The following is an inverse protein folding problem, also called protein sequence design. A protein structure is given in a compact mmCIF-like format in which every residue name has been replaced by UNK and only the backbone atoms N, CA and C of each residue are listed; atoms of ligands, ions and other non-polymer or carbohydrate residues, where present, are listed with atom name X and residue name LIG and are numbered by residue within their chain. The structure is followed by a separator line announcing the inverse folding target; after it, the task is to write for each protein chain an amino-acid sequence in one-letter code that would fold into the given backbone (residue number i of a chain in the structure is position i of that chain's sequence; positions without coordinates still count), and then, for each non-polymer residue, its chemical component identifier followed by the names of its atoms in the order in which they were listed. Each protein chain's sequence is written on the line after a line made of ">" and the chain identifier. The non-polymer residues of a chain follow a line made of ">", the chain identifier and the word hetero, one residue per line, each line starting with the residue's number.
data_IF_606409072477
#
_entry.id   IF_606409072477
#
_cell.length_a   1.000
_cell.length_b   1.000
_cell.length_c   1.000
_cell.angle_alpha   90.00
_cell.angle_beta   90.00
_cell.angle_gamma   90.00
#
_symmetry.space_group_name_H-M   'P 1'
#
loop_
_entity.id
_entity.type
_entity.pdbx_description
1 polymer ?
#
# COMPACT_ATOMS: atom_id res chain seq x y z
N UNK A 1 -29.07 -6.22 -19.19
CA UNK A 1 -28.13 -6.50 -18.28
C UNK A 1 -26.74 -7.00 -18.31
N UNK A 2 -26.19 -5.83 -18.52
CA UNK A 2 -24.58 -6.25 -18.90
C UNK A 2 -23.58 -6.85 -17.90
N UNK A 3 -23.58 -7.61 -17.13
CA UNK A 3 -23.10 -8.10 -16.39
C UNK A 3 -21.54 -8.10 -16.69
N UNK A 4 -21.20 -7.14 -16.25
CA UNK A 4 -19.22 -6.33 -15.94
C UNK A 4 -18.91 -7.26 -15.02
N UNK A 5 -18.16 -8.81 -15.80
CA UNK A 5 -17.53 -9.42 -14.95
C UNK A 5 -16.21 -8.69 -14.52
N UNK A 6 -16.41 -8.75 -12.89
CA UNK A 6 -15.11 -7.51 -12.52
C UNK A 6 -14.36 -9.19 -11.89
N UNK A 7 -12.73 -8.57 -11.35
CA UNK A 7 -12.04 -9.64 -10.93
C UNK A 7 -11.30 -9.15 -9.77
N UNK A 8 -11.80 -9.41 -8.61
CA UNK A 8 -11.02 -8.83 -7.00
C UNK A 8 -9.76 -9.78 -7.08
N UNK A 9 -8.82 -9.09 -6.32
CA UNK A 9 -7.38 -9.52 -5.50
C UNK A 9 -7.11 -8.57 -5.01
N UNK A 10 -6.73 -9.90 -3.75
CA UNK A 10 -6.14 -9.85 -2.46
C UNK A 10 -4.67 -10.19 -2.57
N UNK A 11 -3.50 -9.23 -2.67
CA UNK A 11 -2.42 -9.10 -2.50
C UNK A 11 -2.02 -8.95 -1.22
N UNK A 12 -1.95 -11.06 -0.65
CA UNK A 12 -1.08 -10.42 1.06
C UNK A 12 0.48 -10.59 0.85
N UNK A 13 0.89 -9.55 1.42
CA UNK A 13 2.40 -9.60 1.68
C UNK A 13 3.10 -9.56 2.58
N UNK A 14 4.41 -10.13 3.11
CA UNK A 14 5.01 -9.55 4.01
C UNK A 14 6.11 -8.66 4.09
N UNK A 15 5.90 -7.93 3.05
CA UNK A 15 7.00 -7.09 2.67
C UNK A 15 6.49 -5.75 1.58
N UNK A 16 6.90 -4.64 1.99
CA UNK A 16 6.55 -3.63 1.35
C UNK A 16 6.65 -3.56 -0.30
N UNK A 17 7.41 -4.80 -0.85
CA UNK A 17 7.04 -5.30 -2.47
C UNK A 17 5.72 -4.56 -3.26
N UNK A 18 6.20 -4.24 -4.48
CA UNK A 18 5.16 -3.48 -5.55
C UNK A 18 3.74 -4.75 -6.17
N UNK A 19 3.82 -5.69 -5.59
CA UNK A 19 3.08 -6.88 -6.17
C UNK A 19 1.67 -6.46 -6.36
N UNK A 20 0.90 -5.04 -5.70
CA UNK A 20 -0.25 -4.82 -6.30
C UNK A 20 0.39 -3.38 -7.11
N UNK A 21 1.00 -3.26 -7.33
CA UNK A 21 1.01 -2.16 -8.12
C UNK A 21 1.32 -2.45 -9.90
N UNK A 22 2.36 -3.85 -9.35
CA UNK A 22 2.44 -4.52 -10.98
C UNK A 22 1.20 -5.11 -11.86
N UNK A 23 0.29 -5.57 -10.33
CA UNK A 23 -0.77 -6.26 -10.90
C UNK A 23 -2.02 -4.96 -11.37
N UNK A 24 -1.86 -4.05 -11.05
CA UNK A 24 -2.46 -2.15 -10.82
C UNK A 24 -2.41 -1.92 -12.24
N UNK A 25 -1.52 -2.43 -13.29
CA UNK A 25 -1.24 -2.24 -14.35
C UNK A 25 -2.14 -2.50 -15.50
N UNK A 26 -3.34 -3.35 -14.85
CA UNK A 26 -3.73 -3.78 -15.74
C UNK A 26 -5.43 -2.67 -16.00
N UNK A 27 -5.48 -2.61 -17.52
CA UNK A 27 -6.57 -1.30 -17.87
C UNK A 27 -7.58 -1.61 -16.55
N UNK A 28 -8.08 0.02 -16.39
CA UNK A 28 -9.56 -0.04 -15.34
C UNK A 28 -9.47 -0.57 -14.17
N UNK A 29 -8.08 -0.06 -13.39
CA UNK A 29 -7.84 -1.21 -12.00
C UNK A 29 -8.38 0.11 -11.02
N UNK A 30 -9.27 -0.39 -10.09
CA UNK A 30 -9.33 0.27 -8.75
C UNK A 30 -8.40 -0.52 -7.82
N UNK A 31 -7.46 0.70 -7.27
CA UNK A 31 -6.22 0.09 -6.39
C UNK A 31 -6.55 0.53 -5.12
N UNK A 32 -6.47 -0.55 -3.91
CA UNK A 32 -6.38 0.11 -2.53
C UNK A 32 -4.99 -0.53 -2.21
N UNK A 33 -4.12 0.39 -1.63
CA UNK A 33 -3.00 0.17 -0.87
C UNK A 33 -2.95 0.45 0.86
N UNK A 34 -2.78 -0.98 1.07
CA UNK A 34 -3.07 -0.53 2.77
C UNK A 34 -3.82 -0.06 3.63
N UNK A 35 -5.50 -0.59 3.54
CA UNK A 35 -6.26 0.13 4.01
C UNK A 35 -5.99 0.32 5.36
N UNK A 36 -5.28 -1.07 6.22
CA UNK A 36 -5.40 -1.70 7.70
C UNK A 36 -4.41 -0.49 8.11
N UNK A 37 -3.39 0.60 6.81
CA UNK A 37 -2.50 1.07 7.88
C UNK A 37 -2.95 2.33 8.58
N UNK A 38 -3.87 2.87 9.02
CA UNK A 38 -5.07 3.34 10.00
C UNK A 38 -4.78 2.94 11.38
N UNK A 39 -5.01 1.22 11.41
CA UNK A 39 -5.05 0.94 12.74
C UNK A 39 -3.74 0.91 13.38
N UNK A 40 -2.33 0.62 12.36
CA UNK A 40 -0.77 0.72 13.01
C UNK A 40 -0.55 2.16 13.89
N UNK A 41 -1.13 3.23 12.81
CA UNK A 41 -0.76 4.66 13.42
C UNK A 41 -1.49 4.82 14.85
N UNK A 42 -2.81 4.07 14.87
CA UNK A 42 -3.38 3.74 16.51
C UNK A 42 -2.70 2.98 17.61
N UNK A 43 -1.79 2.14 17.11
CA UNK A 43 -1.17 1.18 18.10
C UNK A 43 -1.97 -0.17 18.37
N UNK A 44 -3.11 -0.34 17.24
CA UNK A 44 -3.63 -1.54 17.12
C UNK A 44 -2.37 -2.66 16.29
N UNK A 45 -2.70 -3.59 16.64
CA UNK A 45 -1.71 -5.00 15.83
C UNK A 45 -3.33 -5.39 14.72
N UNK A 46 -2.95 -5.29 13.52
CA UNK A 46 -4.31 -6.03 12.95
C UNK A 46 -3.48 -7.09 12.68
N UNK A 47 -3.23 -8.05 13.27
CA UNK A 47 -2.99 -9.59 13.02
C UNK A 47 -3.73 -9.73 14.37
N UNK A 48 -3.78 -9.11 15.23
CA UNK A 48 -5.18 -9.86 16.30
C UNK A 48 -5.85 -9.13 16.12
N UNK A 49 -6.70 -8.55 15.42
CA UNK A 49 -8.17 -8.04 15.19
C UNK A 49 -9.10 -9.29 14.83
N UNK A 50 -10.26 -9.50 15.56
CA UNK A 50 -11.22 -10.44 15.02
C UNK A 50 -11.04 -10.40 13.28
N UNK A 51 -11.44 -11.65 12.75
CA UNK A 51 -11.18 -12.34 11.48
C UNK A 51 -12.91 -11.42 10.51
N UNK A 52 -13.85 -11.03 11.28
CA UNK A 52 -14.94 -10.53 11.34
C UNK A 52 -14.79 -9.15 10.73
N UNK A 53 -14.09 -8.57 11.63
CA UNK A 53 -13.73 -6.88 11.50
C UNK A 53 -12.94 -6.67 9.82
N UNK A 54 -11.49 -7.28 9.94
CA UNK A 54 -10.83 -7.19 8.77
C UNK A 54 -11.95 -7.86 7.68
N UNK A 55 -12.42 -8.79 7.60
CA UNK A 55 -13.58 -9.50 6.28
C UNK A 55 -14.43 -8.37 6.02
N UNK A 56 -15.26 -7.61 6.72
CA UNK A 56 -16.31 -6.84 6.80
C UNK A 56 -15.62 -4.94 6.23
N UNK A 57 -14.24 -4.78 6.59
CA UNK A 57 -13.69 -3.97 6.01
C UNK A 57 -13.10 -4.16 4.19
N UNK A 58 -12.89 -5.20 4.07
CA UNK A 58 -12.14 -5.73 2.60
C UNK A 58 -13.86 -6.24 2.02
N UNK A 59 -14.61 -6.91 2.35
CA UNK A 59 -15.76 -6.79 1.64
C UNK A 59 -16.55 -5.19 1.26
N UNK A 60 -16.17 -4.12 2.23
CA UNK A 60 -16.88 -2.97 1.47
C UNK A 60 -15.86 -2.18 0.16
N UNK A 61 -14.79 -2.65 0.75
CA UNK A 61 -13.49 -2.16 -0.20
C UNK A 61 -13.64 -2.82 -1.72
N UNK A 62 -13.99 -4.45 -2.22
CA UNK A 62 -14.28 -4.97 -2.74
C UNK A 62 -15.52 -4.73 -3.36
N UNK A 63 -16.60 -4.55 -2.94
CA UNK A 63 -17.97 -4.73 -3.18
C UNK A 63 -18.29 -2.94 -3.46
N UNK A 64 -17.12 -2.25 -2.99
CA UNK A 64 -17.62 -0.62 -3.57
C UNK A 64 -18.50 -0.05 -2.63
N UNK A 65 -18.52 -0.15 -1.49
CA UNK A 65 -19.33 0.47 -0.62
C UNK A 65 -18.65 1.57 0.57
N UNK A 66 -17.99 2.33 -0.13
CA UNK A 66 -16.76 3.27 0.44
C UNK A 66 -17.13 3.89 1.09
N UNK A 67 -18.48 4.66 0.96
CA UNK A 67 -19.09 5.20 2.23
C UNK A 67 -18.98 4.65 3.86
N UNK A 68 -19.58 3.47 3.00
CA UNK A 68 -19.72 2.27 4.93
C UNK A 68 -18.22 2.20 5.73
N UNK A 69 -16.88 2.07 4.69
CA UNK A 69 -15.84 1.73 5.24
C UNK A 69 -14.99 2.84 6.05
N UNK A 70 -15.45 2.38 7.10
CA UNK A 70 -14.82 3.44 8.37
C UNK A 70 -13.20 4.35 8.41
N UNK A 71 -12.07 3.56 7.95
CA UNK A 71 -10.96 3.58 7.50
C UNK A 71 -11.18 5.10 6.23
N UNK A 72 -12.04 5.46 5.34
CA UNK A 72 -12.22 5.88 4.31
C UNK A 72 -13.06 7.65 4.68
N UNK A 73 -13.64 7.59 6.03
CA UNK A 73 -14.10 8.63 5.84
C UNK A 73 -13.49 9.55 6.08
N UNK A 74 -12.01 9.37 6.59
CA UNK A 74 -10.97 10.71 6.82
C UNK A 74 -9.94 10.72 5.74
N UNK A 75 -10.16 11.99 5.04
CA UNK A 75 -9.54 12.39 3.75
C UNK A 75 -8.39 12.10 3.76
N UNK A 76 -7.62 12.34 4.55
CA UNK A 76 -5.99 11.64 4.72
C UNK A 76 -5.89 10.67 4.14
N UNK A 77 -6.97 9.82 5.01
CA UNK A 77 -6.74 8.06 4.84
C UNK A 77 -7.17 7.57 3.39
N UNK A 78 -8.36 8.28 2.55
CA UNK A 78 -8.66 7.81 1.02
C UNK A 78 -7.62 8.57 0.63
N UNK A 79 -6.79 9.51 0.58
CA UNK A 79 -5.87 9.81 -0.44
C UNK A 79 -4.42 8.92 0.12
N UNK A 80 -4.23 8.07 1.11
CA UNK A 80 -3.56 7.22 1.48
C UNK A 80 -3.78 6.07 0.52
N UNK A 81 -4.60 5.22 1.32
CA UNK A 81 -5.30 4.10 0.48
C UNK A 81 -5.74 4.05 -0.88
N UNK A 82 -6.53 4.94 -1.33
CA UNK A 82 -6.79 5.01 -2.97
C UNK A 82 -5.47 5.76 -3.48
N UNK A 83 -5.04 5.29 -4.15
CA UNK A 83 -3.98 5.96 -5.25
C UNK A 83 -3.99 6.04 -6.27
N UNK A 84 -4.58 7.57 -6.40
CA UNK A 84 -5.27 8.53 -7.52
C UNK A 84 -4.41 8.15 -8.92
N UNK A 85 -4.56 7.51 -10.40
CA UNK A 85 -4.02 7.89 -11.75
C UNK A 85 -2.97 9.53 -11.49
N UNK A 86 -1.97 9.90 -12.02
CA UNK A 86 -1.05 10.78 -12.16
C UNK A 86 -1.99 12.09 -12.59
N UNK A 87 -2.94 12.47 -12.96
CA UNK A 87 -3.99 13.34 -13.68
C UNK A 87 -5.02 13.70 -12.74
N UNK A 88 -5.11 13.18 -11.28
CA UNK A 88 -6.16 13.32 -10.50
C UNK A 88 -5.40 13.74 -9.70
N UNK A 89 -3.81 13.56 -9.23
CA UNK A 89 -2.99 14.13 -8.13
C UNK A 89 -3.23 15.58 -7.87
N UNK A 90 -3.65 15.51 -6.21
CA UNK A 90 -4.25 16.95 -5.75
C UNK A 90 -5.52 16.92 -5.57
N UNK A 91 -6.97 15.91 -5.80
CA UNK A 91 -7.83 16.05 -5.92
C UNK A 91 -8.25 14.74 -4.52
N UNK A 92 -9.38 14.90 -3.69
CA UNK A 92 -9.33 13.94 -3.08
C UNK A 92 -10.73 14.09 -3.24
N UNK A 93 -11.18 13.27 -3.88
CA UNK A 93 -12.58 12.91 -4.16
C UNK A 93 -13.37 12.53 -3.05
N UNK A 94 -15.12 12.43 -2.86
CA UNK A 94 -15.65 11.84 -1.60
C UNK A 94 -15.52 10.48 -1.92
N UNK A 95 -16.00 9.65 -0.82
CA UNK A 95 -16.49 7.97 -0.55
C UNK A 95 -17.16 7.95 -1.82
N UNK A 96 -18.08 8.47 -1.94
CA UNK A 96 -19.10 8.28 -3.31
C UNK A 96 -18.39 7.98 -4.36
N UNK A 97 -17.63 9.26 -4.93
CA UNK A 97 -16.99 9.50 -5.82
C UNK A 97 -15.98 8.21 -6.22
N UNK A 98 -15.03 8.17 -5.18
CA UNK A 98 -14.58 6.15 -5.08
C UNK A 98 -15.06 5.77 -5.64
N UNK A 99 -16.29 5.28 -4.86
CA UNK A 99 -16.97 4.24 -5.05
C UNK A 99 -17.73 3.96 -6.16
N UNK A 100 -17.74 4.91 -6.80
CA UNK A 100 -18.35 4.75 -8.26
C UNK A 100 -17.60 4.51 -9.05
N UNK A 101 -16.26 5.02 -8.50
CA UNK A 101 -14.75 4.59 -9.65
C UNK A 101 -14.30 3.05 -9.19
N UNK A 102 -14.59 2.56 -8.31
CA UNK A 102 -14.44 1.72 -8.07
C UNK A 102 -15.09 0.69 -8.53
N UNK A 103 -16.93 0.69 -8.80
CA UNK A 103 -18.05 0.45 -9.41
C UNK A 103 -17.46 0.01 -10.63
N UNK A 104 -17.13 1.04 -11.50
CA UNK A 104 -17.17 1.05 -12.56
C UNK A 104 -15.29 0.05 -12.73
N UNK A 105 -14.50 -0.54 -12.22
CA UNK A 105 -13.13 -0.96 -12.42
C UNK A 105 -13.86 -2.21 -12.73
N UNK A 106 -13.08 -2.78 -13.94
CA UNK A 106 -13.17 -4.48 -14.40
C UNK A 106 -12.20 -5.21 -13.03
N UNK A 107 -11.37 -4.17 -12.80
CA UNK A 107 -10.35 -5.15 -11.83
C UNK A 107 -9.91 -4.31 -10.26
N UNK A 108 -10.03 -5.04 -9.39
CA UNK A 108 -9.81 -4.27 -8.13
C UNK A 108 -9.06 -5.05 -7.43
N UNK A 109 -7.83 -4.24 -6.98
CA UNK A 109 -6.97 -4.94 -6.23
C UNK A 109 -6.81 -4.21 -4.54
N UNK A 110 -6.35 -5.00 -3.73
CA UNK A 110 -6.05 -4.51 -2.55
C UNK A 110 -5.04 -4.92 -1.86
N UNK A 111 -4.04 -4.47 -1.64
CA UNK A 111 -2.38 -4.52 -1.05
C UNK A 111 -2.81 -4.69 0.26
N UNK A 112 -2.36 -5.82 0.86
CA UNK A 112 -2.31 -5.97 2.31
C UNK A 112 -1.03 -6.54 2.86
N UNK A 113 -0.53 -5.96 3.89
CA UNK A 113 0.52 -6.44 4.60
C UNK A 113 0.25 -7.03 6.26
N UNK A 114 -0.56 -6.48 6.73
CA UNK A 114 -0.38 -6.05 7.86
C UNK A 114 -1.83 -7.36 9.06
N UNK A 115 -2.91 -7.74 7.81
CA UNK A 115 -3.71 -9.16 8.26
C UNK A 115 -2.93 -10.13 8.12
N UNK A 116 -3.11 -11.34 8.91
CA UNK A 116 -2.72 -12.49 8.99
C UNK A 116 -3.70 -13.48 7.31
N UNK A 117 -2.53 -14.28 7.02
CA UNK A 117 -3.80 -14.97 5.73
C UNK A 117 -4.62 -15.40 6.12
N UNK A 118 -5.10 -16.35 6.79
CA UNK A 118 -6.05 -17.01 7.87
C UNK A 118 -7.50 -16.23 8.03
N UNK A 119 -6.81 -14.68 8.16
CA UNK A 119 -8.27 -13.59 8.15
C UNK A 119 -9.06 -13.50 6.80
N UNK A 120 -8.07 -13.77 5.90
CA UNK A 120 -8.80 -13.55 3.95
C UNK A 120 -9.36 -14.80 3.60
N UNK A 121 -8.97 -16.14 4.49
CA UNK A 121 -9.82 -17.37 3.58
C UNK A 121 -11.23 -17.17 3.49
N UNK A 122 -11.70 -16.67 4.62
CA UNK A 122 -13.44 -16.98 4.34
C UNK A 122 -14.05 -15.77 3.93
N UNK A 123 -13.00 -14.89 3.48
CA UNK A 123 -13.75 -14.15 1.51
C UNK A 123 -13.98 -15.09 0.49
N UNK A 124 -13.30 -16.62 0.42
CA UNK A 124 -12.94 -17.06 -0.68
C UNK A 124 -14.08 -17.66 -0.63
N UNK A 125 -15.01 -17.91 0.67
CA UNK A 125 -16.23 -18.91 0.64
C UNK A 125 -17.55 -18.15 0.45
N UNK A 126 -16.80 -16.64 0.56
CA UNK A 126 -18.32 -15.37 0.38
C UNK A 126 -18.92 -15.47 -1.10
N UNK A 127 -20.16 -15.89 -0.70
CA UNK A 127 -21.63 -16.13 -1.60
C UNK A 127 -21.38 -15.16 -2.49
N UNK A 128 -20.95 -13.81 -3.35
CA UNK A 128 -20.96 -12.67 -3.82
C UNK A 128 -19.47 -12.76 -4.17
N UNK A 129 -18.33 -12.63 -3.08
CA UNK A 129 -16.76 -12.55 -3.55
C UNK A 129 -16.13 -13.84 -4.01
N UNK A 130 -16.34 -14.76 -3.36
CA UNK A 130 -15.93 -15.95 -3.36
C UNK A 130 -15.62 -16.66 -5.10
N UNK A 131 -16.45 -16.34 -6.04
CA UNK A 131 -16.47 -16.83 -7.58
C UNK A 131 -15.73 -15.76 -8.09
N UNK A 132 -15.03 -14.40 -7.77
CA UNK A 132 -14.24 -13.41 -8.47
C UNK A 132 -13.15 -13.44 -7.44
N UNK A 133 -13.43 -13.51 -6.77
CA UNK A 133 -11.76 -13.40 -5.18
C UNK A 133 -10.80 -14.18 -6.15
N UNK A 134 -9.81 -13.10 -6.09
CA UNK A 134 -8.30 -14.58 -6.14
C UNK A 134 -7.30 -13.70 -4.85
N UNK A 135 -6.63 -14.79 -4.43
CA UNK A 135 -5.77 -14.01 -3.58
C UNK A 135 -4.30 -14.68 -3.97
N UNK A 136 -3.41 -13.75 -3.97
CA UNK A 136 -1.70 -13.78 -4.56
C UNK A 136 -1.03 -13.63 -3.02
N UNK A 137 -0.10 -14.82 -2.89
CA UNK A 137 0.24 -14.38 -1.34
C UNK A 137 1.52 -14.52 -1.75
N UNK A 138 2.26 -13.42 -1.47
CA UNK A 138 4.11 -13.47 -1.28
C UNK A 138 4.65 -13.53 -0.69
N UNK A 139 5.26 -14.50 -0.85
CA UNK A 139 6.39 -15.39 0.43
C UNK A 139 7.55 -14.61 0.58
N UNK A 140 8.73 -14.33 1.72
CA UNK A 140 9.43 -13.88 1.63
C UNK A 140 10.79 -14.57 2.01
N UNK A 141 12.02 -15.07 2.51
CA UNK A 141 12.85 -14.80 3.08
C UNK A 141 12.74 -14.34 4.36
N UNK A 142 12.37 -15.07 5.54
CA UNK A 142 12.69 -14.28 6.86
C UNK A 142 13.89 -13.32 7.13
N UNK A 143 15.03 -13.77 6.75
CA UNK A 143 16.27 -12.83 6.59
C UNK A 143 16.01 -11.61 5.82
N UNK A 144 15.89 -11.66 4.75
CA UNK A 144 15.55 -10.66 3.78
C UNK A 144 14.08 -9.69 4.21
N UNK A 145 13.01 -10.14 4.91
CA UNK A 145 12.06 -9.06 5.50
C UNK A 145 12.68 -8.84 6.73
N UNK A 146 13.33 -9.24 7.95
CA UNK A 146 13.68 -8.87 8.87
C UNK A 146 15.22 -7.49 8.26
N UNK A 147 15.93 -7.87 7.70
CA UNK A 147 16.56 -7.03 7.05
C UNK A 147 15.63 -5.85 6.45
N UNK A 148 14.94 -5.79 5.83
CA UNK A 148 14.21 -4.91 5.20
C UNK A 148 13.84 -4.07 6.25
N UNK A 149 12.92 -4.84 7.77
CA UNK A 149 12.23 -4.08 8.77
C UNK A 149 13.41 -3.45 9.28
N UNK A 150 14.30 -3.62 9.45
CA UNK A 150 15.68 -2.73 10.42
C UNK A 150 15.73 -1.61 9.56
N UNK A 151 15.81 -1.74 8.32
CA UNK A 151 16.53 -0.43 7.24
C UNK A 151 15.21 0.63 7.31
N UNK A 152 14.00 -0.05 7.81
CA UNK A 152 12.67 0.84 7.67
C UNK A 152 12.49 1.98 8.74
N UNK A 153 13.12 3.22 8.45
CA UNK A 153 13.29 4.62 9.27
C UNK A 153 12.31 5.02 9.68
N UNK A 154 10.98 4.47 9.72
CA UNK A 154 9.41 5.10 10.20
C UNK A 154 8.34 3.95 10.46
N UNK A 155 7.77 4.45 11.36
CA UNK A 155 6.19 3.89 12.11
C UNK A 155 5.89 2.61 11.35
N UNK A 156 6.23 2.06 9.89
CA UNK A 156 5.73 1.31 9.23
C UNK A 156 6.30 -0.29 9.76
N UNK A 157 7.30 -0.25 9.92
CA UNK A 157 8.02 -1.56 11.01
C UNK A 157 8.54 -0.96 12.36
N UNK A 158 8.04 -1.03 12.97
CA UNK A 158 8.42 -1.29 14.34
C UNK A 158 8.66 -2.54 14.69
N UNK A 159 9.74 -3.31 14.56
CA UNK A 159 10.17 -5.05 15.18
C UNK A 159 9.89 -4.75 16.57
N UNK A 160 8.23 -4.39 17.40
CA UNK A 160 7.66 -4.37 18.44
C UNK A 160 7.65 -6.30 18.62
N UNK A 161 7.47 -6.78 17.90
CA UNK A 161 6.72 -8.42 17.98
C UNK A 161 8.57 -8.75 17.59
N UNK A 162 8.70 -9.74 18.61
CA UNK A 162 9.51 -10.91 18.61
C UNK A 162 9.59 -11.45 17.54
N UNK A 163 11.07 -11.87 17.32
CA UNK A 163 11.39 -12.90 15.95
C UNK A 163 10.38 -14.03 16.28
N UNK A 164 10.13 -14.83 17.54
CA UNK A 164 9.51 -15.65 17.54
C UNK A 164 7.82 -15.76 17.23
N UNK A 165 7.64 -14.32 17.69
CA UNK A 165 5.84 -14.09 17.52
C UNK A 165 5.76 -14.15 15.13
N UNK A 166 7.07 -13.04 15.31
CA UNK A 166 7.15 -13.07 13.37
C UNK A 166 7.21 -14.97 12.50
N UNK A 167 8.52 -15.70 13.28
CA UNK A 167 8.04 -16.56 12.89
C UNK A 167 6.94 -17.49 12.77
N UNK A 168 6.18 -17.66 14.01
CA UNK A 168 5.24 -18.12 13.87
C UNK A 168 4.12 -17.91 12.88
N UNK A 169 3.78 -16.21 12.85
CA UNK A 169 3.19 -15.93 12.10
C UNK A 169 3.16 -16.09 10.79
N UNK A 170 4.15 -16.66 9.96
CA UNK A 170 4.42 -17.08 8.76
C UNK A 170 4.00 -18.36 8.64
N UNK A 171 4.95 -18.93 9.70
CA UNK A 171 4.56 -20.49 9.73
C UNK A 171 3.02 -20.90 9.24
N UNK A 172 2.09 -20.00 10.85
CA UNK A 172 0.85 -20.34 10.65
C UNK A 172 -0.01 -19.87 9.19
N UNK A 173 0.70 -18.62 8.52
CA UNK A 173 0.36 -18.35 6.92
C UNK A 173 0.89 -19.30 5.99
N UNK A 174 1.83 -19.87 6.34
CA UNK A 174 1.89 -21.26 5.13
C UNK A 174 0.80 -22.33 5.48
N UNK A 175 1.19 -22.50 6.14
CA UNK A 175 0.21 -23.93 6.83
C UNK A 175 -1.41 -23.56 6.31
N UNK A 176 -1.92 -22.15 6.47
CA UNK A 176 -3.21 -21.62 6.53
C UNK A 176 -3.36 -22.13 4.77
N UNK A 177 -2.39 -21.91 4.17
CA UNK A 177 -2.20 -21.97 2.55
C UNK A 177 -2.12 -23.27 1.97
N UNK A 178 -1.25 -24.05 2.61
CA UNK A 178 -0.89 -25.76 2.11
C UNK A 178 -2.58 -25.96 1.13
N UNK A 179 -4.21 -26.01 2.11
CA UNK A 179 -4.89 -26.38 1.60
C UNK A 179 -5.38 -25.81 0.29
N UNK A 180 -5.00 -24.30 -0.17
CA UNK A 180 -5.10 -23.92 -1.30
C UNK A 180 -4.65 -24.49 -2.63
N UNK A 181 -5.32 -25.41 -3.15
CA UNK A 181 -5.10 -25.93 -4.60
C UNK A 181 -5.97 -25.23 -5.80
N UNK A 182 -6.33 -24.55 -5.36
CA UNK A 182 -7.44 -24.11 -6.33
C UNK A 182 -6.73 -22.76 -7.18
N UNK A 183 -6.91 -22.78 -8.64
CA UNK A 183 -7.13 -21.75 -9.42
C UNK A 183 -6.88 -19.84 -8.64
N UNK A 184 -7.78 -19.84 -8.13
CA UNK A 184 -7.97 -18.77 -6.98
C UNK A 184 -6.49 -18.22 -5.98
N UNK A 185 -5.98 -19.42 -5.64
CA UNK A 185 -4.67 -19.05 -5.21
C UNK A 185 -3.68 -19.18 -5.60
N UNK A 186 -2.56 -18.02 -5.78
CA UNK A 186 -1.27 -18.31 -6.07
C UNK A 186 -0.14 -17.85 -5.26
N UNK A 187 0.45 -18.32 -4.39
CA UNK A 187 1.72 -18.39 -3.94
C UNK A 187 2.63 -18.29 -4.72
N UNK A 188 3.30 -16.71 -4.51
CA UNK A 188 4.56 -16.40 -5.11
C UNK A 188 6.06 -15.61 -4.15
N UNK A 189 7.17 -15.96 -4.91
CA UNK A 189 8.40 -16.14 -3.85
C UNK A 189 8.89 -14.62 -4.32
N UNK A 190 9.04 -13.63 -3.55
CA UNK A 190 10.07 -12.38 -3.79
C UNK A 190 11.19 -12.69 -4.31
N UNK A 191 12.34 -13.75 -3.88
CA UNK A 191 13.32 -13.77 -4.29
C UNK A 191 13.09 -13.75 -6.20
N UNK A 192 11.98 -14.73 -6.30
CA UNK A 192 12.08 -15.56 -8.03
C UNK A 192 11.68 -13.69 -8.44
N UNK A 193 10.36 -13.27 -7.91
CA UNK A 193 9.84 -11.85 -8.63
C UNK A 193 11.20 -10.70 -8.69
N UNK A 194 11.65 -10.39 -7.72
CA UNK A 194 13.18 -9.83 -7.27
C UNK A 194 14.09 -10.20 -8.89
N UNK A 195 14.48 -11.27 -9.32
CA UNK A 195 15.55 -11.87 -9.82
C UNK A 195 14.72 -11.55 -11.18
N UNK A 196 13.10 -11.98 -11.55
CA UNK A 196 13.12 -11.93 -12.70
C UNK A 196 11.91 -11.82 -12.88
N UNK A 197 11.46 -10.28 -12.66
CA UNK A 197 9.97 -9.69 -12.36
C UNK A 197 9.33 -9.89 -13.63
N UNK A 198 9.86 -9.39 -14.58
CA UNK A 198 8.79 -9.68 -16.31
C UNK A 198 8.31 -11.17 -15.98
N UNK A 199 8.72 -12.09 -16.15
CA UNK A 199 8.68 -13.61 -16.32
C UNK A 199 7.75 -13.65 -15.20
N UNK A 200 7.89 -13.74 -13.66
CA UNK A 200 7.05 -14.02 -12.94
C UNK A 200 5.51 -12.96 -12.95
N UNK A 201 5.84 -11.85 -13.26
CA UNK A 201 4.68 -11.02 -13.42
C UNK A 201 3.53 -11.82 -14.72
N UNK A 202 4.05 -12.11 -15.72
CA UNK A 202 3.36 -12.33 -16.81
C UNK A 202 2.67 -13.94 -16.30
N UNK A 203 3.29 -14.58 -15.74
CA UNK A 203 3.25 -15.76 -15.06
C UNK A 203 1.75 -16.06 -13.91
N UNK A 204 2.11 -14.70 -13.26
CA UNK A 204 1.00 -14.26 -12.35
C UNK A 204 -0.20 -13.75 -13.25
N UNK A 205 -0.24 -13.07 -13.85
CA UNK A 205 -1.16 -12.51 -15.31
C UNK A 205 -2.09 -13.81 -15.84
N UNK A 206 -1.30 -14.91 -16.23
CA UNK A 206 -1.76 -15.75 -16.35
C UNK A 206 -2.83 -16.81 -15.18
N UNK A 207 -2.08 -17.19 -14.28
CA UNK A 207 -2.50 -17.65 -13.00
C UNK A 207 -3.45 -17.59 -12.38
N UNK A 208 -3.65 -15.48 -12.32
CA UNK A 208 -4.74 -15.20 -12.11
C UNK A 208 -5.86 -14.73 -13.16
N UNK A 209 -5.84 -15.42 -14.11
CA UNK A 209 -6.58 -15.02 -15.41
C UNK A 209 -7.24 -13.29 -15.55
N UNK A 210 -5.86 -12.97 -15.21
CA UNK A 210 -5.87 -11.28 -15.51
C UNK A 210 -5.39 -10.73 -16.63
N UNK A 211 -6.38 -9.72 -17.49
CA UNK A 211 -5.99 -9.63 -18.64
C UNK A 211 -4.59 -8.57 -18.78
N UNK A 212 -3.50 -9.00 -19.35
CA UNK A 212 -2.13 -8.73 -19.80
C UNK A 212 -2.17 -7.37 -20.21
N UNK A 213 -1.59 -6.67 -19.61
CA UNK A 213 -1.35 -5.50 -20.10
C UNK A 213 -0.56 -5.14 -21.16
N UNK A 214 -0.79 -4.09 -22.53
CA UNK A 214 0.09 -4.61 -23.88
C UNK A 214 1.23 -4.18 -23.39
N UNK A 215 1.37 -2.89 -22.26
CA UNK A 215 2.38 -2.01 -22.39
C UNK A 215 3.33 -3.08 -21.06
N UNK A 216 3.40 -4.24 -20.33
CA UNK A 216 3.93 -4.83 -19.31
C UNK A 216 5.30 -4.62 -19.56
N UNK A 217 5.77 -5.43 -20.84
CA UNK A 217 7.46 -5.26 -21.08
C UNK A 217 7.88 -3.85 -20.82
N UNK A 218 7.33 -2.84 -21.95
CA UNK A 218 7.72 -1.06 -21.35
C UNK A 218 7.74 -0.80 -19.85
N UNK A 219 6.88 -0.97 -19.41
CA UNK A 219 6.60 -0.70 -17.76
C UNK A 219 8.09 -1.70 -17.19
N UNK A 220 8.06 -2.50 -17.13
CA UNK A 220 9.50 -3.30 -16.33
C UNK A 220 11.20 -1.97 -16.84
N UNK A 221 10.86 -2.36 -18.60
CA UNK A 221 12.13 -1.80 -19.21
C UNK A 221 12.49 -0.18 -18.62
N UNK A 222 10.80 0.54 -18.60
CA UNK A 222 11.27 1.91 -17.56
C UNK A 222 11.03 1.98 -16.31
N UNK A 223 10.80 1.03 -15.61
CA UNK A 223 10.89 0.95 -13.92
C UNK A 223 12.00 0.24 -13.73
N UNK A 224 12.58 -0.92 -14.30
CA UNK A 224 13.62 -1.55 -13.46
C UNK A 224 15.16 -1.20 -14.72
N UNK A 225 14.79 -0.78 -15.95
CA UNK A 225 16.37 -0.86 -16.90
C UNK A 225 16.83 0.21 -16.44
N UNK A 226 16.41 1.62 -16.24
CA UNK A 226 16.71 2.77 -17.17
C UNK A 226 18.01 3.46 -15.73
N UNK A 227 19.04 3.70 -15.84
CA UNK A 227 20.05 4.10 -14.96
C UNK A 227 19.99 5.47 -14.66
N UNK A 228 18.39 5.89 -14.53
CA UNK A 228 18.03 7.57 -14.06
C UNK A 228 17.31 7.77 -12.81
N UNK A 229 16.86 8.48 -12.56
CA UNK A 229 16.34 9.11 -10.85
C UNK A 229 14.87 8.30 -11.31
N UNK A 230 14.63 7.67 -10.62
CA UNK A 230 13.07 7.21 -10.30
C UNK A 230 12.22 7.57 -10.87
N UNK A 231 11.11 6.91 -11.79
CA UNK A 231 10.26 7.95 -12.41
C UNK A 231 9.03 8.04 -11.57
N UNK A 232 8.38 8.66 -11.13
CA UNK A 232 7.49 9.27 -10.19
C UNK A 232 6.33 7.78 -10.48
N UNK A 233 5.40 7.31 -9.39
CA UNK A 233 4.61 6.05 -9.93
C UNK A 233 3.83 6.24 -11.04
N UNK A 234 3.80 5.64 -12.24
CA UNK A 234 2.59 5.92 -13.19
C UNK A 234 2.05 4.68 -13.20
N UNK A 235 0.42 4.76 -12.70
CA UNK A 235 -0.23 3.42 -13.15
C UNK A 235 -0.56 3.82 -14.70
N UNK A 236 -0.16 2.57 -15.37
CA UNK A 236 -0.47 2.88 -16.75
C UNK A 236 -1.83 3.54 -17.00
N UNK A 237 -1.89 4.19 -18.35
CA UNK A 237 -2.73 5.25 -18.98
C UNK A 237 -3.47 4.48 -19.47
N UNK A 238 -4.77 4.07 -18.92
CA UNK A 238 -5.85 3.65 -20.18
C UNK A 238 -6.06 4.28 -21.34
N UNK A 239 -5.45 4.56 -22.53
CA UNK A 239 -5.99 5.47 -23.43
C UNK A 239 -7.39 4.64 -23.48
N UNK A 240 -8.49 5.49 -23.21
CA UNK A 240 -9.99 5.09 -24.22
C UNK A 240 -9.55 5.58 -25.58
N UNK A 241 -9.56 4.33 -26.26
CA UNK A 241 -9.84 5.61 -27.95
C UNK A 241 -11.25 5.26 -27.69
N UNK A 242 -12.17 6.50 -27.10
CA UNK A 242 -13.02 7.40 -28.27
C UNK A 242 -13.31 8.80 -28.24
N UNK A 243 -12.78 8.93 -29.38
CA UNK A 243 -12.86 10.27 -29.91
C UNK A 243 -14.39 10.86 -29.10
N UNK A 244 -14.19 12.11 -28.49
CA UNK A 244 -15.23 12.89 -28.22
C UNK A 244 -15.47 14.08 -27.42
N UNK A 245 -14.95 15.30 -28.10
CA UNK A 245 -15.37 16.41 -27.12
C UNK A 245 -16.49 16.75 -26.82
N UNK A 246 -16.82 16.21 -25.43
CA UNK A 246 -17.93 16.48 -24.87
C UNK A 246 -17.92 15.96 -23.59
N UNK A 247 -17.78 17.51 -22.25
CA UNK A 247 -18.67 16.95 -21.19
C UNK A 247 -17.70 17.47 -20.11
N UNK A 248 -16.92 19.05 -20.17
CA UNK A 248 -16.55 19.67 -18.88
C UNK A 248 -16.93 21.28 -18.87
N UNK A 249 -18.37 21.16 -18.93
CA UNK A 249 -19.02 22.40 -18.35
C UNK A 249 -20.38 21.71 -17.36
N UNK A 250 -20.13 21.48 -15.99
CA UNK A 250 -20.98 21.44 -15.23
C UNK A 250 -21.60 23.06 -15.13
N UNK A 251 -22.66 23.11 -15.01
CA UNK A 251 -23.68 24.75 -14.72
C UNK A 251 -22.47 25.29 -13.61
N UNK A 252 -22.01 26.76 -13.94
CA UNK A 252 -21.76 27.35 -12.75
C UNK A 252 -23.12 27.85 -11.92
N UNK A 253 -22.88 27.40 -10.13
CA UNK A 253 -23.69 27.96 -9.32
C UNK A 253 -23.68 29.24 -9.55
N UNK A 254 -25.06 30.24 -9.35
CA UNK A 254 -25.32 31.29 -8.94
C UNK A 254 -24.50 32.09 -7.52
N UNK A 255 -24.04 33.51 -8.53
CA UNK A 255 -23.04 34.46 -7.28
C UNK A 255 -24.05 34.43 -6.12
N UNK A 256 -24.84 33.62 -5.37
CA UNK A 256 -25.41 34.18 -4.46
C UNK A 256 -25.34 33.11 -3.44
N UNK A 257 -24.46 33.19 -2.20
CA UNK A 257 -24.56 32.11 -1.18
C UNK A 257 -23.55 32.29 -0.04
N UNK A 258 -22.90 33.79 -0.25
CA UNK A 258 -21.92 33.95 0.53
C UNK A 258 -22.22 34.98 1.84
N UNK A 259 -24.06 34.58 2.02
CA UNK A 259 -24.17 35.61 3.61
C UNK A 259 -25.42 34.74 4.00
N UNK A 260 -25.32 33.40 4.44
CA UNK A 260 -26.25 32.71 5.35
C UNK A 260 -25.48 31.45 5.97
N UNK A 261 -24.68 32.11 7.34
CA UNK A 261 -24.16 31.11 8.00
C UNK A 261 -23.76 32.04 9.22
N UNK A 262 -24.25 33.03 9.61
CA UNK A 262 -24.00 33.80 10.45
C UNK A 262 -25.13 34.66 11.32
N UNK A 263 -26.00 33.68 11.73
CA UNK A 263 -27.21 33.70 12.22
C UNK A 263 -27.85 32.70 13.03
N UNK A 264 -27.61 31.97 13.95
CA UNK A 264 -28.23 31.21 15.19
C UNK A 264 -27.59 30.38 16.01
N UNK A 265 -26.99 30.94 17.21
CA UNK A 265 -27.21 30.11 18.17
C UNK A 265 -26.30 31.37 19.85
N UNK A 266 -27.02 32.47 20.29
CA UNK A 266 -27.01 33.29 21.42
C UNK A 266 -28.45 32.63 22.43
N UNK A 267 -28.05 32.46 23.36
CA UNK A 267 -29.19 32.40 24.45
C UNK A 267 -28.83 31.21 25.20
N UNK A 268 -28.02 31.23 26.08
CA UNK A 268 -28.56 31.08 27.83
C UNK A 268 -27.14 31.17 28.78
N UNK A 269 -26.70 31.73 29.03
CA UNK A 269 -25.93 32.14 30.73
C UNK A 269 -26.49 31.74 31.67
N UNK A 270 -25.20 30.77 32.64
CA UNK A 270 -25.41 30.78 34.27
C UNK A 270 -23.71 30.61 34.91
N UNK A 271 -23.37 31.68 35.45
CA UNK A 271 -22.47 31.47 36.73
C UNK A 271 -21.35 29.89 37.05
N UNK A 272 -20.61 30.83 36.80
CA UNK A 272 -18.67 30.62 37.82
C UNK A 272 -18.12 31.84 37.60
N UNK A 273 -17.60 32.28 38.47
CA UNK A 273 -16.74 33.58 38.39
C UNK A 273 -15.38 32.89 38.21
N UNK A 274 -14.68 33.35 37.45
CA UNK A 274 -13.31 32.97 37.32
C UNK A 274 -12.40 34.16 37.87
N UNK A 275 -11.26 34.26 38.59
CA UNK A 275 -10.30 35.33 38.92
C UNK A 275 -9.69 36.04 38.27
N UNK A 276 -9.06 36.88 38.07
CA UNK A 276 -7.82 37.44 36.94
C UNK A 276 -6.35 37.07 36.81
N UNK A 277 -6.05 36.65 36.14
CA UNK A 277 -4.72 35.75 35.74
C UNK A 277 -4.00 37.39 35.18
N UNK A 278 -2.46 37.05 36.11
CA UNK A 278 -1.82 38.30 35.82
C UNK A 278 -1.46 38.30 34.13
N UNK A 279 -1.26 39.67 33.25
CA UNK A 279 -0.55 40.05 32.30
C UNK A 279 0.89 39.48 32.52
N UNK A 280 1.81 38.61 31.40
CA UNK A 280 2.75 38.76 31.35
C UNK A 280 4.02 39.90 30.99
N UNK A 281 4.51 40.36 31.55
CA UNK A 281 5.83 41.99 30.92
C UNK A 281 5.96 41.90 29.34
N UNK A 282 5.38 42.97 28.90
CA UNK A 282 6.06 43.43 27.80
C UNK A 282 7.96 42.82 27.44
N UNK A 283 8.01 41.97 26.67
CA UNK A 283 9.21 42.23 26.23
C UNK A 283 9.78 43.54 25.12
N UNK A 284 11.04 43.71 25.55
CA UNK A 284 11.86 44.69 24.85
C UNK A 284 12.07 44.23 23.69
N UNK A 285 12.27 45.56 22.53
CA UNK A 285 12.86 45.10 21.23
C UNK A 285 14.46 44.54 20.88
N UNK A 286 14.79 43.58 20.45
CA UNK A 286 15.94 42.87 20.46
C UNK A 286 16.66 44.09 19.63
N UNK A 287 17.90 43.82 19.82
CA UNK A 287 19.02 45.23 19.18
C UNK A 287 19.27 44.69 17.51
N UNK A 288 19.22 45.65 16.43
CA UNK A 288 19.55 45.11 14.90
C UNK A 288 20.39 43.91 14.93
N UNK A 289 21.26 43.88 15.23
CA UNK A 289 22.09 42.62 15.24
C UNK A 289 21.76 41.16 15.79
N UNK A 290 21.09 41.34 16.82
CA UNK A 290 20.18 40.26 17.35
C UNK A 290 19.44 39.90 16.54
N UNK A 291 18.55 40.60 16.03
CA UNK A 291 17.50 40.56 15.06
C UNK A 291 17.81 39.63 13.82
N UNK A 292 19.40 39.83 13.09
CA UNK A 292 20.20 39.96 11.99
C UNK A 292 20.67 38.12 12.48
N UNK A 293 21.13 38.38 13.71
CA UNK A 293 21.46 36.67 13.91
C UNK A 293 20.00 35.88 14.18
N UNK A 294 19.32 36.18 14.47
CA UNK A 294 17.95 35.69 14.56
C UNK A 294 17.55 35.28 13.02
N UNK A 295 17.44 35.70 12.47
CA UNK A 295 16.82 35.85 10.53
C UNK A 295 17.45 34.78 10.15
N UNK A 296 19.41 35.07 10.41
CA UNK A 296 19.85 34.01 9.81
C UNK A 296 19.65 32.34 10.54
N UNK A 297 19.39 32.41 11.86
CA UNK A 297 19.30 31.09 12.60
C UNK A 297 17.97 30.66 11.61
N UNK A 298 17.13 30.91 11.84
CA UNK A 298 15.20 30.96 11.28
C UNK A 298 16.15 30.31 9.99
N UNK A 299 16.65 30.94 9.30
CA UNK A 299 16.71 30.45 7.61
C UNK A 299 17.56 29.34 7.37
N UNK A 300 18.39 29.02 8.46
CA UNK A 300 19.76 27.64 8.29
C UNK A 300 18.96 26.61 9.04
N UNK A 301 17.91 27.05 9.67
CA UNK A 301 16.85 26.17 10.50
C UNK A 301 15.85 24.99 9.38
N UNK A 302 15.13 26.32 8.34
CA UNK A 302 14.41 25.94 7.61
C UNK A 302 15.03 25.69 6.30
N UNK A 303 16.48 25.84 6.09
CA UNK A 303 16.97 25.01 5.24
C UNK A 303 17.77 23.70 5.48
N UNK A 304 18.09 23.21 7.13
CA UNK A 304 18.13 22.00 7.35
C UNK A 304 16.90 21.17 7.07
N UNK A 305 15.69 21.92 7.52
CA UNK A 305 14.47 21.11 7.51
C UNK A 305 13.39 20.59 5.99
N UNK A 306 14.49 21.68 5.23
CA UNK A 306 14.32 21.38 3.77
C UNK A 306 14.94 20.10 3.05
N UNK A 307 16.60 20.01 3.63
CA UNK A 307 17.28 19.24 3.43
C UNK A 307 16.73 17.60 4.24
N UNK A 308 16.77 17.55 5.41
CA UNK A 308 15.76 16.51 6.11
C UNK A 308 14.78 16.00 5.05
N UNK A 309 13.67 17.21 4.85
CA UNK A 309 12.63 16.85 4.28
C UNK A 309 12.49 16.08 2.48
N UNK A 310 13.44 16.71 2.25
CA UNK A 310 14.71 15.72 0.56
C UNK A 310 14.86 14.38 0.52
N UNK A 311 15.55 14.46 1.82
CA UNK A 311 16.32 12.97 1.86
C UNK A 311 15.41 12.47 3.01
N UNK A 312 14.46 12.56 2.95
CA UNK A 312 13.18 11.43 3.82
C UNK A 312 12.20 11.06 2.55
N UNK A 313 12.14 12.22 1.52
CA UNK A 313 11.15 11.83 0.49
C UNK A 313 12.71 10.89 -0.78
N UNK A 314 13.55 11.46 -0.44
CA UNK A 314 14.65 10.07 -1.51
C UNK A 314 14.11 9.23 -0.78
N UNK A 315 14.94 8.44 0.62
CA UNK A 315 14.50 7.41 1.02
C UNK A 315 13.22 7.02 1.37
N UNK A 316 12.12 7.57 1.02
CA UNK A 316 10.91 6.84 0.97
C UNK A 316 10.61 6.74 -0.48
N UNK A 317 10.90 7.18 -1.23
CA UNK A 317 10.71 7.12 -3.13
C UNK A 317 11.34 5.76 -3.08
N UNK A 318 12.94 5.40 -2.54
CA UNK A 318 13.43 4.50 -2.53
C UNK A 318 12.56 3.11 -2.20
N UNK A 319 12.10 3.21 -1.26
CA UNK A 319 11.25 2.05 -0.22
C UNK A 319 9.92 1.91 -1.27
N UNK A 320 9.65 3.03 -1.92
CA UNK A 320 8.16 3.06 -2.66
C UNK A 320 8.63 3.14 -4.64
N UNK A 321 9.31 2.72 -4.57
CA UNK A 321 10.10 2.95 -6.52
C UNK A 321 9.94 1.20 -6.66
N UNK A 322 9.70 0.77 -7.58
CA UNK A 322 9.55 -0.46 -8.54
C UNK A 322 11.53 -0.29 -9.04
N UNK A 323 12.20 0.49 -9.00
CA UNK A 323 13.40 0.37 -9.29
C UNK A 323 13.82 0.07 -8.58
N UNK A 324 15.10 -0.91 -9.26
CA UNK A 324 15.98 -1.63 -9.09
C UNK A 324 17.14 -1.74 -9.86
N UNK A 325 18.36 -1.03 -9.21
CA UNK A 325 19.60 -0.96 -9.82
C UNK A 325 19.87 -2.29 -10.75
N UNK A 326 21.22 -2.35 -11.35
CA UNK A 326 21.65 -3.41 -11.89
C UNK A 326 22.37 -4.14 -10.78
N UNK A 327 22.28 -3.36 -9.51
CA UNK A 327 23.40 -4.27 -8.49
C UNK A 327 22.24 -4.60 -7.37
N UNK A 328 20.69 -4.61 -7.76
CA UNK A 328 20.12 -5.10 -6.76
C UNK A 328 20.02 -6.37 -6.60
N UNK A 329 20.53 -6.81 -5.35
CA UNK A 329 20.75 -8.11 -4.62
C UNK A 329 19.57 -8.57 -3.82
N UNK A 330 18.45 -9.60 -4.30
CA UNK A 330 17.83 -9.91 -2.88
C UNK A 330 18.23 -10.93 -1.87
N UNK A 331 19.50 -11.11 -1.97
CA UNK A 331 20.12 -11.55 -0.94
C UNK A 331 21.25 -10.57 0.04
N UNK A 332 20.81 -9.60 -0.34
CA UNK A 332 22.08 -8.30 0.30
C UNK A 332 21.94 -8.50 1.65
N UNK A 333 20.69 -9.16 2.82
CA UNK A 333 20.53 -9.51 3.98
C UNK A 333 21.84 -10.45 4.43
N UNK A 334 22.74 -11.28 3.68
CA UNK A 334 23.86 -11.66 4.10
C UNK A 334 24.82 -11.00 4.28
N UNK A 335 25.22 -9.44 3.78
CA UNK A 335 26.37 -8.90 4.18
C UNK A 335 25.43 -7.48 4.98
N UNK A 336 24.52 -7.46 5.36
CA UNK A 336 23.75 -6.03 6.01
C UNK A 336 23.43 -6.68 7.50
N UNK A 337 23.06 -8.23 7.62
CA UNK A 337 22.47 -8.68 8.83
C UNK A 337 24.19 -9.42 9.85
N UNK A 338 23.68 -8.86 10.93
CA UNK A 338 24.78 -9.07 11.84
C UNK A 338 24.91 -11.15 11.97
N UNK A 339 25.71 -11.84 12.27
CA UNK A 339 26.11 -13.11 12.28
C UNK A 339 25.48 -13.39 13.65
N UNK A 340 25.43 -13.09 15.06
CA UNK A 340 24.68 -13.25 15.86
C UNK A 340 22.45 -13.72 15.29
N UNK A 341 22.35 -12.36 14.50
CA UNK A 341 20.39 -12.01 14.54
C UNK A 341 20.08 -13.33 13.42
N UNK A 342 21.10 -13.46 12.49
CA UNK A 342 21.21 -14.82 11.27
C UNK A 342 21.08 -15.48 12.25
N UNK A 343 21.55 -16.00 12.86
CA UNK A 343 21.75 -17.44 13.64
C UNK A 343 20.38 -17.25 15.03
N UNK A 344 20.04 -16.52 15.42
CA UNK A 344 18.64 -16.10 16.19
C UNK A 344 17.80 -16.34 15.36
N UNK A 345 17.20 -16.09 13.90
CA UNK A 345 16.54 -16.09 13.10
C UNK A 345 16.10 -17.34 12.48
N UNK A 346 17.83 -17.79 12.11
CA UNK A 346 17.34 -19.20 11.38
C UNK A 346 17.13 -20.52 12.79
N UNK A 347 17.35 -20.10 13.86
CA UNK A 347 17.17 -20.78 14.89
C UNK A 347 15.64 -20.91 14.60
N UNK A 348 15.03 -19.85 15.02
CA UNK A 348 13.30 -19.78 15.31
C UNK A 348 12.32 -20.07 13.99
N UNK A 349 12.87 -19.47 12.73
CA UNK A 349 12.36 -19.89 11.72
C UNK A 349 13.17 -21.33 10.72
N UNK A 350 13.60 -22.11 11.29
CA UNK A 350 14.30 -22.97 10.23
C UNK A 350 13.48 -23.62 9.30
N UNK A 351 12.36 -24.44 10.03
CA UNK A 351 11.46 -24.96 9.37
C UNK A 351 10.48 -23.84 8.16
N UNK A 352 10.41 -23.09 8.53
CA UNK A 352 10.05 -21.84 7.53
C UNK A 352 10.78 -21.60 6.52
N UNK A 353 11.96 -21.80 6.91
CA UNK A 353 12.93 -21.23 5.48
C UNK A 353 13.55 -22.68 4.95
N UNK A 354 13.42 -23.92 5.34
CA UNK A 354 13.69 -24.61 4.48
C UNK A 354 12.28 -25.51 3.80
N UNK A 355 10.89 -24.97 4.21
CA UNK A 355 10.00 -24.92 3.71
C UNK A 355 9.88 -24.29 1.90
N UNK A 356 10.31 -22.38 1.98
CA UNK A 356 10.54 -21.82 1.32
C UNK A 356 11.64 -21.97 0.07
N UNK A 357 12.50 -22.51 0.87
CA UNK A 357 14.47 -22.75 -0.06
C UNK A 357 13.71 -24.25 -1.11
N UNK A 358 12.97 -25.10 -0.27
CA UNK A 358 12.30 -26.09 -0.57
C UNK A 358 11.76 -26.20 -2.23
N UNK A 359 10.35 -25.35 -2.38
CA UNK A 359 9.51 -24.68 -3.08
C UNK A 359 10.31 -23.78 -4.14
N UNK A 360 11.47 -22.75 -4.00
CA UNK A 360 12.15 -22.58 -4.59
C UNK A 360 13.16 -23.32 -5.79
N UNK A 361 13.21 -24.42 -5.22
CA UNK A 361 14.44 -24.77 -6.33
C UNK A 361 13.64 -25.98 -7.07
N UNK A 362 11.90 -26.38 -6.56
CA UNK A 362 11.35 -27.29 -7.06
C UNK A 362 10.90 -26.65 -8.39
N UNK A 363 11.07 -25.73 -8.78
CA UNK A 363 10.36 -24.69 -10.17
C UNK A 363 10.88 -24.19 -11.40
N UNK A 364 11.95 -25.28 -11.52
CA UNK A 364 12.04 -25.58 -13.17
C UNK A 364 11.60 -26.26 -13.77
N UNK A 365 10.86 -26.84 -13.97
CA UNK A 365 10.52 -28.28 -15.07
C UNK A 365 8.93 -28.18 -15.13
N UNK A 366 8.23 -27.82 -14.66
CA UNK A 366 6.42 -28.14 -14.83
C UNK A 366 6.27 -27.62 -16.09
N UNK A 367 6.63 -26.57 -16.72
CA UNK A 367 6.32 -25.90 -17.69
C UNK A 367 6.76 -26.28 -18.92
N UNK A 368 7.55 -27.31 -18.99
CA UNK A 368 7.74 -27.58 -20.00
C UNK A 368 7.47 -28.95 -21.00
N UNK A 369 5.92 -29.38 -20.52
CA UNK A 369 4.84 -30.57 -20.92
C UNK A 369 4.10 -29.66 -22.14
N UNK A 370 4.27 -29.43 -22.90
CA UNK A 370 3.64 -28.74 -23.45
C UNK A 370 2.55 -30.12 -23.95
N UNK A 371 1.01 -30.09 -24.47
CA UNK A 371 0.32 -31.20 -24.58
C UNK A 371 0.67 -32.07 -25.83
N UNK A 372 1.24 -33.17 -25.77
CA UNK A 372 1.22 -33.95 -26.91
C UNK A 372 0.10 -34.02 -27.89
N UNK A 373 0.19 -34.02 -28.50
CA UNK A 373 -0.55 -34.15 -29.74
C UNK A 373 -1.35 -35.75 -29.72
#
# INVERSE_FOLDING_TARGET
>A
MDGHTHQDLLCHTFSQFYLGEILSTSPNTAYFFEPFYYHVKNNISVSRLPGEEVQQTLRQLLTCQLNRTAVLREAKYRRFIWRPPVKLRGATPSADTLGRRCAAASTRVVKLVRPRLRQLLPLLQDAELGPHLRLVHLVRDPRGTLNSQLHATTVWNRLGEKLTTYCDGVRADLAAARPLHDARYQRVHYEQLALRPEQVAVQLYRGMQLPQPPMLHAYFQRHMNSSGPPPPPRPLVVRSRSSGKAGWRGPQPPADRRAELASRHTVLSRGKRAVPAKRPPKQQPARPKEQQLQKQLRQRKQQLLQLRRSHDREQKQQYFSTYRGPDFDPYHWRKELKPELIHELEHYCADVIAELETEATASPERDAAGPTR
#
